data_IF_437942089798
#
_entry.id   IF_437942089798
#
_cell.length_a   1.000
_cell.length_b   1.000
_cell.length_c   1.000
_cell.angle_alpha   90.00
_cell.angle_beta   90.00
_cell.angle_gamma   90.00
#
_symmetry.space_group_name_H-M   'P 1'
#
loop_
_entity.id
_entity.type
_entity.pdbx_description
1 polymer ?
#
# COMPACT_ATOMS: atom_id res chain seq x y z
N UNK A 1 -30.29 7.25 -24.90
CA UNK A 1 -30.05 7.15 -23.43
C UNK A 1 -29.97 6.22 -22.60
N UNK A 2 -30.08 5.06 -23.28
CA UNK A 2 -30.19 4.18 -21.87
C UNK A 2 -29.52 2.49 -22.31
N UNK A 3 -28.60 3.10 -23.37
CA UNK A 3 -27.62 1.30 -23.60
C UNK A 3 -26.63 2.06 -23.04
N UNK A 4 -25.69 2.53 -23.10
CA UNK A 4 -24.13 3.20 -22.74
C UNK A 4 -23.87 2.99 -20.79
N UNK A 5 -25.24 2.70 -20.35
CA UNK A 5 -24.69 2.82 -18.90
C UNK A 5 -24.59 1.15 -18.16
N UNK A 6 -25.27 0.35 -19.03
CA UNK A 6 -25.35 -1.35 -18.57
C UNK A 6 -24.26 -1.92 -18.77
N UNK A 7 -23.25 -1.67 -19.78
CA UNK A 7 -22.40 -2.17 -20.99
C UNK A 7 -20.92 -2.60 -19.70
N UNK A 8 -20.32 -1.41 -18.67
CA UNK A 8 -19.09 -1.87 -18.25
C UNK A 8 -19.01 -3.07 -17.24
N UNK A 9 -20.42 -2.90 -16.88
CA UNK A 9 -20.94 -4.04 -15.76
C UNK A 9 -20.64 -5.25 -16.29
N UNK A 10 -21.49 -5.92 -17.68
CA UNK A 10 -21.67 -7.18 -18.23
C UNK A 10 -20.46 -7.31 -18.74
N UNK A 11 -19.49 -6.27 -19.12
CA UNK A 11 -17.89 -6.21 -19.78
C UNK A 11 -16.91 -6.77 -18.46
N UNK A 12 -16.78 -6.51 -17.10
CA UNK A 12 -15.93 -7.16 -16.32
C UNK A 12 -16.92 -7.43 -14.95
N UNK A 13 -16.79 -9.06 -14.77
CA UNK A 13 -17.67 -9.63 -13.51
C UNK A 13 -17.11 -8.46 -12.42
N UNK A 14 -17.78 -8.76 -11.40
CA UNK A 14 -17.40 -7.52 -10.04
C UNK A 14 -16.62 -8.20 -9.50
N UNK A 15 -15.36 -7.09 -9.75
CA UNK A 15 -13.90 -7.22 -9.43
C UNK A 15 -14.03 -7.47 -7.64
N UNK A 16 -13.39 -8.44 -7.05
CA UNK A 16 -13.24 -8.73 -6.01
C UNK A 16 -11.73 -7.89 -5.83
N UNK A 17 -12.14 -6.47 -4.65
CA UNK A 17 -11.03 -5.90 -4.57
C UNK A 17 -10.04 -5.91 -2.98
N UNK A 18 -9.13 -5.99 -2.73
CA UNK A 18 -8.90 -5.85 -1.32
C UNK A 18 -8.07 -4.09 -1.39
N UNK A 19 -8.15 -3.81 -0.51
CA UNK A 19 -7.95 -2.25 0.10
C UNK A 19 -7.10 -2.48 1.77
N UNK A 20 -5.68 -2.16 1.53
CA UNK A 20 -5.00 -1.90 3.20
C UNK A 20 -5.26 -0.30 3.36
N UNK A 21 -4.60 -0.69 4.28
CA UNK A 21 -4.83 1.01 5.06
C UNK A 21 -6.28 1.89 4.06
N UNK A 22 -7.32 1.23 4.53
CA UNK A 22 -8.44 2.05 4.28
C UNK A 22 -8.97 3.18 4.85
N UNK A 23 -8.67 3.09 5.75
CA UNK A 23 -8.85 4.03 7.11
C UNK A 23 -8.19 5.04 7.37
N UNK A 24 -6.95 5.61 6.07
CA UNK A 24 -5.96 6.51 6.02
C UNK A 24 -6.80 7.67 5.57
N UNK A 25 -6.36 8.32 5.06
CA UNK A 25 -6.80 9.84 4.12
C UNK A 25 -6.55 9.15 2.93
N UNK A 26 -5.33 8.82 1.64
CA UNK A 26 -5.70 8.02 0.32
C UNK A 26 -6.26 6.78 0.37
N UNK A 27 -6.51 5.78 1.47
CA UNK A 27 -6.86 4.57 1.60
C UNK A 27 -8.83 4.74 1.78
N UNK A 28 -9.10 5.78 1.91
CA UNK A 28 -10.42 6.09 1.81
C UNK A 28 -11.17 6.95 0.48
N UNK A 29 -10.41 7.52 -0.35
CA UNK A 29 -10.53 8.10 -1.30
C UNK A 29 -10.49 6.85 -2.35
N UNK A 30 -9.08 5.87 -2.21
CA UNK A 30 -8.92 4.73 -3.01
C UNK A 30 -10.46 3.60 -3.03
N UNK A 31 -11.12 3.88 -1.92
CA UNK A 31 -12.11 2.80 -1.22
C UNK A 31 -13.25 3.57 -2.13
N UNK A 32 -13.69 4.95 -1.97
CA UNK A 32 -14.44 5.71 -2.31
C UNK A 32 -14.52 5.57 -4.20
N UNK A 33 -13.27 5.63 -4.73
CA UNK A 33 -13.16 5.31 -6.08
C UNK A 33 -13.76 4.37 -6.67
N UNK A 34 -13.02 3.09 -5.69
CA UNK A 34 -13.80 1.65 -6.24
C UNK A 34 -15.52 1.06 -5.97
N UNK A 35 -15.74 2.09 -5.36
CA UNK A 35 -17.21 1.69 -4.54
C UNK A 35 -17.84 2.61 -5.74
N UNK A 36 -17.86 3.79 -6.53
CA UNK A 36 -18.45 4.37 -7.20
C UNK A 36 -18.49 3.70 -8.64
N UNK A 37 -17.52 2.61 -8.66
CA UNK A 37 -17.93 2.07 -9.91
C UNK A 37 -18.23 0.44 -9.78
N UNK A 38 -18.82 0.74 -8.29
CA UNK A 38 -19.75 -0.47 -8.21
C UNK A 38 -19.42 -1.72 -8.28
N UNK A 39 -17.52 -1.43 -7.76
CA UNK A 39 -16.85 -3.15 -7.17
C UNK A 39 -17.05 -2.96 -5.54
N UNK A 40 -17.09 -4.71 -5.25
CA UNK A 40 -17.20 -4.68 -3.71
C UNK A 40 -15.59 -4.77 -3.53
N UNK A 41 -15.71 -4.27 -2.32
CA UNK A 41 -13.96 -4.19 -1.81
C UNK A 41 -14.03 -3.96 -0.11
N UNK A 42 -13.01 -5.29 -0.11
CA UNK A 42 -13.16 -6.22 1.28
C UNK A 42 -11.62 -4.81 1.86
N UNK A 43 -11.85 -3.90 2.20
CA UNK A 43 -11.24 -2.63 3.25
C UNK A 43 -11.20 -3.32 4.62
N UNK A 44 -9.10 -3.68 4.82
CA UNK A 44 -8.43 -4.27 5.95
C UNK A 44 -8.97 -3.14 7.26
N UNK A 45 -8.74 -3.27 8.01
CA UNK A 45 -8.91 -2.75 9.26
C UNK A 45 -8.34 -3.21 10.53
N UNK A 46 -7.95 -2.33 11.60
CA UNK A 46 -7.18 -2.68 12.97
C UNK A 46 -8.15 -3.22 13.72
N UNK A 47 -8.87 -2.87 13.73
CA UNK A 47 -10.11 -2.98 15.03
C UNK A 47 -11.72 -3.53 14.58
N UNK A 48 -11.98 -4.69 15.18
CA UNK A 48 -12.87 -5.46 14.84
C UNK A 48 -14.35 -4.33 14.29
N UNK A 49 -15.07 -4.38 13.43
CA UNK A 49 -16.04 -3.88 12.83
C UNK A 49 -16.86 -4.03 13.45
N UNK A 50 -17.30 -4.82 14.56
CA UNK A 50 -18.33 -4.99 15.30
C UNK A 50 -18.13 -3.61 16.88
N UNK A 51 -17.27 -2.73 16.61
CA UNK A 51 -16.59 -1.83 17.71
C UNK A 51 -16.86 -0.40 16.84
N UNK A 52 -17.74 0.65 17.73
CA UNK A 52 -17.58 1.78 17.18
C UNK A 52 -16.18 2.62 16.90
N UNK A 53 -15.73 3.02 15.89
CA UNK A 53 -14.62 3.67 16.10
C UNK A 53 -14.39 4.85 15.18
N UNK A 54 -13.78 5.94 15.16
CA UNK A 54 -14.13 6.84 14.52
C UNK A 54 -12.98 6.94 13.46
N UNK A 55 -12.25 6.20 14.17
CA UNK A 55 -10.90 5.53 12.90
C UNK A 55 -11.50 5.19 11.18
N UNK A 56 -12.42 4.13 11.55
CA UNK A 56 -13.35 3.60 10.05
C UNK A 56 -15.05 4.26 10.07
N UNK A 57 -15.42 5.22 10.48
CA UNK A 57 -16.73 5.65 10.74
C UNK A 57 -16.74 6.00 9.43
N UNK A 58 -16.15 6.86 8.54
CA UNK A 58 -16.43 7.42 7.26
C UNK A 58 -16.55 6.55 6.25
N UNK A 59 -16.19 5.58 6.46
CA UNK A 59 -16.34 4.03 4.84
C UNK A 59 -17.94 3.79 5.04
N UNK A 60 -18.36 3.77 5.96
CA UNK A 60 -19.27 3.66 6.45
C UNK A 60 -20.19 5.03 5.70
N UNK A 61 -20.45 5.85 5.55
CA UNK A 61 -21.01 6.84 4.93
C UNK A 61 -20.50 6.84 3.38
N UNK A 62 -19.55 6.31 3.09
CA UNK A 62 -19.74 6.89 1.21
C UNK A 62 -20.33 6.06 0.59
N UNK A 63 -20.54 6.03 -0.77
CA UNK A 63 -21.60 5.65 -1.25
C UNK A 63 -21.68 4.32 -2.28
N UNK A 64 -22.42 3.52 -2.08
CA UNK A 64 -22.38 2.57 -2.65
C UNK A 64 -21.86 1.03 -1.58
N UNK A 65 -22.05 1.96 -0.39
CA UNK A 65 -21.07 1.24 1.28
C UNK A 65 -21.75 -0.42 0.88
N UNK A 66 -22.50 -0.73 0.02
CA UNK A 66 -23.29 -1.88 0.66
C UNK A 66 -22.43 -3.08 -0.40
N UNK A 67 -21.18 -2.84 -1.32
CA UNK A 67 -20.30 -3.56 -1.65
C UNK A 67 -18.99 -3.14 -0.73
N UNK A 68 -18.95 -2.73 0.06
CA UNK A 68 -17.98 -2.67 1.51
C UNK A 68 -18.18 -3.48 2.24
N UNK A 69 -17.07 -4.63 2.68
CA UNK A 69 -16.48 -5.04 3.69
C UNK A 69 -15.48 -5.20 4.37
N UNK A 70 -15.54 -4.28 5.44
CA UNK A 70 -14.84 -3.90 6.63
C UNK A 70 -14.09 -5.62 7.00
N UNK A 71 -13.16 -5.42 7.24
CA UNK A 71 -12.30 -6.79 7.95
C UNK A 71 -10.78 -6.66 8.48
N UNK A 72 -11.37 -7.41 9.86
CA UNK A 72 -10.33 -6.76 10.51
C UNK A 72 -8.93 -7.52 10.12
N UNK A 73 -7.70 -7.52 10.43
CA UNK A 73 -6.58 -7.55 9.79
C UNK A 73 -5.33 -6.98 10.71
N UNK A 74 -4.51 -7.50 11.30
CA UNK A 74 -3.14 -7.44 11.33
C UNK A 74 -2.16 -7.60 10.56
N UNK A 75 -1.50 -6.45 9.29
CA UNK A 75 -0.48 -6.83 8.22
C UNK A 75 0.50 -6.65 9.15
N UNK A 76 1.26 -6.33 10.34
CA UNK A 76 2.37 -6.40 10.94
C UNK A 76 2.22 -7.89 11.65
N UNK A 77 1.13 -8.91 12.03
CA UNK A 77 1.23 -9.70 12.58
C UNK A 77 1.48 -10.77 11.58
N UNK A 78 3.26 -12.02 12.34
CA UNK A 78 3.37 -12.99 11.57
C UNK A 78 2.94 -14.00 12.74
N UNK A 79 1.78 -13.91 13.26
CA UNK A 79 1.11 -14.94 14.33
C UNK A 79 0.44 -15.72 13.00
N UNK A 80 0.85 -16.82 13.30
CA UNK A 80 0.13 -18.16 11.96
C UNK A 80 -1.04 -18.01 11.75
N UNK A 81 -2.26 -17.88 12.82
CA UNK A 81 -3.52 -17.80 12.65
C UNK A 81 -4.12 -16.42 11.83
N UNK A 82 -3.28 -15.40 12.01
CA UNK A 82 -3.30 -14.10 11.77
C UNK A 82 -2.79 -13.82 9.88
N UNK A 83 -1.91 -14.63 9.78
CA UNK A 83 -1.73 -15.31 8.52
C UNK A 83 -2.33 -15.54 7.72
N UNK A 84 -3.36 -17.08 8.68
CA UNK A 84 -3.90 -18.10 7.49
C UNK A 84 -4.78 -16.98 7.30
N UNK A 85 -5.07 -16.19 8.31
CA UNK A 85 -6.80 -15.00 7.96
C UNK A 85 -6.69 -14.50 7.19
N UNK A 86 -5.32 -13.64 6.63
CA UNK A 86 -4.74 -12.73 5.99
C UNK A 86 -5.21 -13.79 4.46
N UNK A 87 -4.44 -14.87 4.56
CA UNK A 87 -5.56 -15.78 3.11
C UNK A 87 -6.37 -16.17 2.94
N UNK A 88 -6.93 -16.31 3.43
CA UNK A 88 -8.66 -16.34 3.48
C UNK A 88 -9.16 -15.58 3.05
N UNK A 89 -8.92 -13.91 3.49
CA UNK A 89 -9.49 -13.23 3.23
C UNK A 89 -8.93 -12.48 2.18
N UNK A 90 -7.61 -12.84 1.48
CA UNK A 90 -7.16 -12.90 0.04
C UNK A 90 -8.37 -13.49 -0.99
N UNK A 91 -8.54 -14.42 -0.52
CA UNK A 91 -9.49 -15.74 -1.52
C UNK A 91 -10.11 -15.22 -2.58
N UNK A 92 -10.40 -15.42 -3.36
CA UNK A 92 -11.25 -14.75 -4.49
C UNK A 92 -11.22 -13.41 -4.98
N UNK A 93 -10.45 -12.68 -4.29
CA UNK A 93 -9.93 -11.43 -4.74
C UNK A 93 -8.63 -11.74 -5.90
N UNK A 94 -9.37 -10.67 -7.11
CA UNK A 94 -7.57 -10.11 -7.80
C UNK A 94 -7.25 -9.76 -7.52
N UNK A 95 -7.30 -8.46 -7.35
CA UNK A 95 -6.23 -6.96 -6.99
C UNK A 95 -6.27 -6.85 -5.85
N UNK A 96 -4.81 -6.50 -5.16
CA UNK A 96 -5.14 -5.31 -3.75
C UNK A 96 -4.40 -4.37 -4.20
N UNK A 97 -4.88 -3.42 -3.55
CA UNK A 97 -4.11 -1.98 -3.56
C UNK A 97 -3.84 -1.58 -2.03
N UNK A 98 -2.41 -1.62 -2.23
CA UNK A 98 -1.70 -2.01 -1.00
C UNK A 98 -1.27 -0.38 -0.57
N UNK A 99 -2.25 0.00 0.39
CA UNK A 99 -1.93 1.51 0.51
C UNK A 99 -1.52 1.98 1.98
N UNK A 100 -1.99 0.65 2.79
CA UNK A 100 -1.21 0.62 4.28
C UNK A 100 0.55 0.94 4.60
N UNK A 101 0.38 1.93 5.16
CA UNK A 101 1.97 1.91 5.47
C UNK A 101 1.67 2.87 6.91
N UNK A 102 2.96 2.38 7.83
CA UNK A 102 2.99 3.61 8.90
C UNK A 102 3.33 4.54 8.38
N UNK A 103 2.56 5.81 9.36
CA UNK A 103 2.78 7.13 9.51
C UNK A 103 3.10 8.12 10.15
N UNK A 104 3.97 8.64 11.57
CA UNK A 104 3.56 9.26 12.33
C UNK A 104 3.80 11.35 12.14
N UNK A 105 3.25 11.45 12.85
CA UNK A 105 3.53 13.23 13.29
C UNK A 105 4.30 13.59 14.42
N UNK A 106 5.30 12.61 14.65
CA UNK A 106 6.22 12.71 15.88
C UNK A 106 7.28 12.08 16.11
N UNK A 107 8.19 12.69 16.46
CA UNK A 107 9.56 11.54 16.57
C UNK A 107 9.05 10.17 17.70
N UNK A 108 9.71 8.90 16.85
CA UNK A 108 9.54 7.77 17.96
C UNK A 108 11.47 7.67 18.47
N UNK A 109 11.03 6.76 19.35
CA UNK A 109 11.82 6.41 20.60
C UNK A 109 12.40 5.13 19.34
N UNK A 110 12.09 4.67 18.66
CA UNK A 110 12.88 3.52 18.00
C UNK A 110 12.10 3.48 16.46
N UNK A 111 12.70 4.34 15.84
CA UNK A 111 12.25 4.56 14.24
C UNK A 111 12.15 3.37 13.42
N UNK A 112 13.51 2.49 13.96
CA UNK A 112 13.56 1.01 13.00
C UNK A 112 12.35 0.38 13.12
N UNK A 113 12.32 0.04 14.78
CA UNK A 113 11.17 -1.03 14.81
C UNK A 113 9.42 -0.33 15.11
N UNK A 114 9.12 1.06 14.97
CA UNK A 114 8.00 1.48 14.82
C UNK A 114 7.59 2.16 13.74
N UNK A 115 8.85 2.20 12.34
CA UNK A 115 8.14 2.78 11.01
C UNK A 115 9.26 2.15 10.36
N UNK A 116 10.11 2.07 10.43
CA UNK A 116 10.86 1.34 9.21
C UNK A 116 10.68 -0.09 8.79
N UNK A 117 10.74 -0.90 10.03
CA UNK A 117 10.01 -2.40 10.27
C UNK A 117 9.01 -3.01 10.27
N UNK A 118 7.75 -1.96 10.17
CA UNK A 118 6.63 -2.14 9.73
C UNK A 118 6.56 -2.35 8.41
N UNK A 119 6.79 -1.37 8.39
CA UNK A 119 6.59 -1.02 6.65
C UNK A 119 6.58 -1.96 5.52
N UNK A 120 8.58 -2.48 6.09
CA UNK A 120 8.74 -3.66 4.85
C UNK A 120 7.93 -4.68 5.35
N UNK A 121 7.41 -4.72 6.45
CA UNK A 121 6.62 -6.51 7.42
C UNK A 121 5.71 -6.21 6.60
N UNK A 122 4.70 -5.21 6.75
CA UNK A 122 3.39 -5.01 6.20
C UNK A 122 3.62 -5.11 4.59
N UNK A 123 4.49 -4.65 3.93
CA UNK A 123 4.48 -5.06 2.77
C UNK A 123 4.61 -6.49 2.44
N UNK A 124 5.63 -7.09 2.87
CA UNK A 124 6.04 -8.17 2.61
C UNK A 124 4.85 -9.61 3.06
N UNK A 125 4.29 -9.34 4.28
CA UNK A 125 3.01 -10.57 4.37
C UNK A 125 1.95 -10.02 3.31
N UNK A 126 1.43 -9.07 2.62
CA UNK A 126 0.83 -8.70 1.42
C UNK A 126 1.22 -9.64 0.12
N UNK A 127 2.55 -8.99 -0.31
CA UNK A 127 2.93 -9.61 -1.26
C UNK A 127 3.47 -11.39 -1.34
N UNK A 128 3.81 -11.80 0.02
CA UNK A 128 3.99 -13.39 0.15
C UNK A 128 2.41 -14.03 -0.05
N UNK A 129 1.33 -13.11 0.99
CA UNK A 129 -0.04 -13.69 0.96
C UNK A 129 -0.36 -13.70 -0.50
N UNK A 130 -0.21 -12.64 -1.51
CA UNK A 130 -0.80 -12.68 -2.99
C UNK A 130 0.00 -13.62 -3.88
N UNK A 131 1.32 -14.04 -3.88
CA UNK A 131 1.94 -15.29 -3.95
C UNK A 131 1.08 -16.53 -3.87
N UNK A 132 0.42 -16.68 -2.67
CA UNK A 132 0.35 -17.87 -1.91
C UNK A 132 -1.28 -17.73 -2.59
N UNK A 133 -1.89 -17.00 -3.17
CA UNK A 133 -3.54 -16.82 -3.50
C UNK A 133 -3.97 -16.86 -5.13
N UNK A 134 -3.98 -17.99 -5.35
CA UNK A 134 -4.57 -18.12 -6.88
C UNK A 134 -4.96 -17.17 -7.80
N UNK A 135 -6.40 -16.91 -7.08
CA UNK A 135 -6.97 -15.91 -7.37
C UNK A 135 -6.61 -14.49 -7.86
N UNK A 136 -5.36 -13.79 -7.03
CA UNK A 136 -4.85 -12.88 -6.49
C UNK A 136 -3.80 -12.31 -7.78
N UNK A 137 -3.85 -11.78 -9.10
CA UNK A 137 -3.30 -11.41 -9.70
C UNK A 137 -2.52 -10.37 -9.76
N UNK A 138 -3.19 -9.35 -9.51
CA UNK A 138 -2.05 -8.23 -9.41
C UNK A 138 -2.17 -7.19 -7.55
N UNK A 139 -0.86 -6.80 -7.63
CA UNK A 139 -1.05 -5.82 -6.33
C UNK A 139 -0.45 -4.68 -6.45
N UNK A 140 -0.81 -3.25 -6.41
CA UNK A 140 -0.57 -2.10 -6.09
C UNK A 140 -0.35 -1.53 -5.07
N UNK A 141 1.08 -1.34 -5.08
CA UNK A 141 1.69 -0.76 -4.35
C UNK A 141 2.20 0.69 -4.14
N UNK A 142 1.53 1.48 -2.89
CA UNK A 142 1.50 2.77 -3.07
C UNK A 142 2.95 3.01 -2.31
N UNK A 143 3.87 3.23 -3.12
CA UNK A 143 5.05 4.20 -2.72
C UNK A 143 4.76 5.56 -1.98
N UNK A 144 6.27 6.29 -2.53
CA UNK A 144 6.64 7.53 -2.43
C UNK A 144 7.18 7.92 -3.54
N UNK A 145 6.96 9.47 -3.56
CA UNK A 145 8.00 10.50 -4.13
C UNK A 145 9.24 10.34 -3.24
N UNK A 146 9.29 10.05 -1.83
CA UNK A 146 10.31 10.26 -0.75
C UNK A 146 11.45 8.47 -0.95
N UNK A 147 11.16 7.66 -1.79
CA UNK A 147 11.63 6.61 -2.40
C UNK A 147 12.59 7.30 -3.57
N UNK A 148 12.18 8.00 -4.41
CA UNK A 148 12.90 8.51 -5.53
C UNK A 148 13.82 9.51 -5.14
N UNK A 149 13.31 10.73 -4.68
CA UNK A 149 14.13 11.67 -4.63
C UNK A 149 14.94 12.93 -3.39
N UNK A 150 14.80 11.91 -2.43
CA UNK A 150 15.45 12.02 -1.08
C UNK A 150 16.99 12.02 -1.36
N UNK A 151 17.98 12.99 -1.29
CA UNK A 151 19.88 12.51 -1.23
C UNK A 151 19.98 13.74 -0.80
N UNK A 152 21.37 13.64 -0.16
CA UNK A 152 22.44 14.64 -0.37
C UNK A 152 21.94 16.19 -1.58
N UNK A 153 21.71 17.42 -1.40
CA UNK A 153 21.42 18.64 -2.00
C UNK A 153 22.80 18.44 -3.10
N UNK A 154 22.71 18.43 -4.60
CA UNK A 154 23.62 18.73 -5.83
C UNK A 154 24.04 17.06 -6.43
N UNK A 155 22.94 16.48 -5.84
CA UNK A 155 23.19 15.09 -6.55
C UNK A 155 21.75 14.53 -7.73
N UNK A 156 21.83 15.17 -8.15
CA UNK A 156 20.75 14.77 -9.14
C UNK A 156 21.26 14.23 -10.09
N UNK A 157 21.20 12.78 -10.87
CA UNK A 157 21.72 12.14 -12.42
C UNK A 157 22.22 13.47 -13.43
N UNK A 158 23.09 14.05 -13.64
CA UNK A 158 23.71 15.34 -14.39
C UNK A 158 23.89 16.63 -13.71
N UNK A 159 23.58 16.82 -12.61
CA UNK A 159 24.28 18.02 -12.21
C UNK A 159 24.59 18.65 -10.81
N UNK A 160 25.28 19.51 -10.53
CA UNK A 160 25.88 20.02 -9.34
C UNK A 160 25.22 21.29 -8.59
N UNK A 161 24.63 21.52 -7.20
CA UNK A 161 24.03 22.46 -6.80
C UNK A 161 25.04 23.87 -7.02
N UNK A 162 24.63 24.87 -7.60
CA UNK A 162 24.76 25.80 -8.41
C UNK A 162 24.29 26.00 -9.96
N UNK A 163 24.08 24.79 -10.70
CA UNK A 163 23.48 25.14 -12.33
C UNK A 163 22.30 25.08 -12.33
N UNK A 164 21.34 26.16 -11.92
CA UNK A 164 20.08 26.43 -12.22
C UNK A 164 19.13 25.42 -11.65
N UNK A 165 17.62 25.91 -12.39
CA UNK A 165 16.76 24.88 -11.58
C UNK A 165 16.86 23.02 -11.47
N UNK A 166 16.20 22.45 -10.51
CA UNK A 166 16.35 21.54 -10.03
C UNK A 166 16.89 20.77 -10.55
N UNK A 167 17.81 19.44 -10.71
CA UNK A 167 17.96 18.22 -11.83
C UNK A 167 16.43 17.82 -11.90
N UNK A 168 16.45 16.81 -13.11
CA UNK A 168 15.54 16.05 -13.34
C UNK A 168 15.36 14.61 -12.62
N UNK A 169 14.03 14.30 -12.58
CA UNK A 169 13.91 12.85 -11.18
C UNK A 169 13.47 11.83 -12.06
N UNK A 170 13.75 11.01 -12.60
CA UNK A 170 13.16 10.16 -13.37
C UNK A 170 12.57 8.38 -12.25
N UNK A 171 11.76 7.78 -12.95
CA UNK A 171 11.51 6.57 -12.40
C UNK A 171 12.69 5.67 -12.03
N UNK A 172 13.00 5.59 -12.67
CA UNK A 172 14.69 4.60 -12.30
C UNK A 172 15.58 4.74 -11.07
N UNK A 173 15.37 6.13 -10.56
CA UNK A 173 16.03 6.27 -9.58
C UNK A 173 15.86 6.44 -8.01
N UNK A 174 16.58 5.79 -7.57
CA UNK A 174 15.97 6.18 -5.91
C UNK A 174 16.84 7.14 -4.76
N UNK A 175 16.49 7.01 -3.59
CA UNK A 175 16.78 8.01 -2.60
C UNK A 175 18.58 6.81 -2.12
N UNK A 176 19.22 7.94 -1.32
CA UNK A 176 19.70 7.45 -0.92
C UNK A 176 20.10 7.11 1.20
N UNK A 177 19.83 6.20 1.04
CA UNK A 177 19.73 5.59 2.25
C UNK A 177 20.53 5.53 3.54
N UNK A 178 21.55 5.78 3.05
CA UNK A 178 22.70 6.12 4.54
C UNK A 178 22.48 7.48 4.74
N UNK A 179 22.24 8.03 3.67
CA UNK A 179 22.13 10.01 4.01
C UNK A 179 20.94 9.97 4.63
N UNK A 180 19.50 9.35 4.01
CA UNK A 180 18.40 9.37 4.89
C UNK A 180 18.44 8.84 6.74
N UNK A 181 19.24 8.27 6.89
CA UNK A 181 19.67 7.28 8.30
C UNK A 181 20.33 8.26 8.79
N UNK A 182 21.60 8.92 8.06
CA UNK A 182 22.12 10.19 9.41
C UNK A 182 21.29 11.41 9.04
N UNK A 183 20.19 11.91 8.35
CA UNK A 183 19.33 12.91 8.56
C UNK A 183 18.33 12.42 9.45
N UNK A 184 18.29 11.08 9.50
CA UNK A 184 17.07 10.79 10.30
C UNK A 184 15.38 11.06 9.55
N UNK A 185 16.04 10.84 8.50
CA UNK A 185 14.33 10.55 7.63
C UNK A 185 14.23 9.50 7.50
N UNK A 186 13.70 9.20 8.52
CA UNK A 186 13.17 7.41 8.86
C UNK A 186 11.87 7.40 7.87
N UNK A 187 10.62 8.26 7.82
CA UNK A 187 9.78 8.02 6.83
C UNK A 187 10.07 7.47 5.24
N UNK A 188 10.88 8.75 4.41
CA UNK A 188 11.51 8.17 3.25
C UNK A 188 12.58 7.08 3.08
N UNK A 189 13.06 6.62 4.19
CA UNK A 189 13.77 5.53 4.36
C UNK A 189 13.06 4.06 4.03
N UNK A 190 11.89 4.22 5.18
CA UNK A 190 11.01 3.05 5.49
C UNK A 190 10.55 2.97 4.05
N UNK A 191 9.65 3.97 3.36
CA UNK A 191 9.07 4.02 2.19
C UNK A 191 10.39 3.15 1.06
N UNK A 192 11.55 3.46 1.14
CA UNK A 192 12.11 3.32 -0.09
C UNK A 192 12.35 1.72 0.62
N UNK A 193 12.45 1.49 1.43
CA UNK A 193 12.90 -0.11 2.24
C UNK A 193 12.09 -0.89 1.60
N UNK A 194 11.00 -0.54 1.81
CA UNK A 194 9.72 -0.86 1.47
C UNK A 194 8.99 -1.50 0.21
N UNK A 195 9.87 -0.25 -0.89
CA UNK A 195 9.60 -0.72 -2.18
C UNK A 195 10.09 -1.43 -2.46
N UNK A 196 11.68 -1.43 -2.21
CA UNK A 196 13.18 -2.39 -2.82
C UNK A 196 12.48 -3.47 -2.53
N UNK A 197 12.40 -3.85 -1.39
CA UNK A 197 12.05 -5.40 -0.68
C UNK A 197 10.78 -5.78 -1.75
N UNK A 198 10.10 -5.50 -2.26
CA UNK A 198 9.08 -5.67 -3.09
C UNK A 198 9.57 -5.75 -4.81
N UNK A 199 10.55 -5.16 -4.60
CA UNK A 199 10.91 -5.06 -6.22
C UNK A 199 11.60 -6.73 -5.99
N UNK A 200 12.83 -6.65 -4.97
CA UNK A 200 13.61 -7.51 -5.11
C UNK A 200 12.84 -8.99 -4.84
N UNK A 201 11.79 -9.19 -4.19
CA UNK A 201 10.92 -10.50 -3.92
C UNK A 201 10.19 -10.82 -5.42
N UNK A 202 9.34 -9.66 -6.12
CA UNK A 202 9.40 -10.44 -7.23
C UNK A 202 10.15 -10.26 -8.69
N UNK A 203 10.84 -10.00 -8.37
CA UNK A 203 12.03 -9.88 -9.38
C UNK A 203 13.15 -11.04 -9.27
N UNK A 204 13.31 -11.48 -8.24
CA UNK A 204 14.24 -12.82 -7.78
C UNK A 204 13.65 -13.64 -7.88
N UNK A 205 12.00 -13.88 -8.12
CA UNK A 205 11.10 -15.26 -8.37
C UNK A 205 11.68 -15.79 -9.41
N UNK A 206 12.75 -15.63 -10.15
CA UNK A 206 14.00 -16.66 -11.37
C UNK A 206 14.56 -16.87 -10.90
N UNK A 207 15.11 -17.10 -9.67
CA UNK A 207 16.59 -18.07 -9.61
C UNK A 207 16.36 -18.54 -8.01
N UNK A 208 15.65 -19.42 -8.49
CA UNK A 208 15.66 -21.08 -7.18
C UNK A 208 16.21 -22.01 -8.58
N UNK A 209 17.32 -22.82 -7.82
CA UNK A 209 17.84 -24.02 -8.12
C UNK A 209 18.46 -24.05 -7.52
#
# INVERSE_FOLDING_TARGET
>A
FLFFTLLPSLLFPPTNLISTGSTGFLGSHVVQSLLEHNWVVRALIRQPPSTPSPKFSHLLRLPHQENLKLIQVDLMSNDADNLKHLREVFDGADTCFHVASPFFNQPKEDPEKELIEPAIRMTENVLKTAADVSSLKTVILTSSTAAVYVRPEGRVKGKRAGEGEGGEVEEDMWSDEAWMREKKLFYPLGKTKAEKWAWNYVGGGGEGE
#
